data_IF_012617445938
#
_entry.id   IF_012617445938
#
_cell.length_a   1.000
_cell.length_b   1.000
_cell.length_c   1.000
_cell.angle_alpha   90.00
_cell.angle_beta   90.00
_cell.angle_gamma   90.00
#
_symmetry.space_group_name_H-M   'P 1'
#
loop_
_entity.id
_entity.type
_entity.pdbx_description
1 polymer ?
#
# COMPACT_ATOMS: atom_id res chain seq x y z
N UNK A 1 -27.62 4.13 9.74
CA UNK A 1 -26.97 2.45 9.57
C UNK A 1 -25.69 2.66 9.82
N UNK A 2 -25.19 1.70 10.79
CA UNK A 2 -23.74 1.81 11.40
C UNK A 2 -22.76 1.10 9.97
N UNK A 3 -21.85 2.06 9.64
CA UNK A 3 -20.87 1.41 9.10
C UNK A 3 -19.83 0.25 9.69
N UNK A 4 -20.46 -0.78 9.25
CA UNK A 4 -19.64 -1.79 9.80
C UNK A 4 -18.00 -1.55 9.22
N UNK A 5 -17.19 -1.53 9.60
CA UNK A 5 -15.59 -1.03 9.19
C UNK A 5 -15.27 -2.39 8.64
N UNK A 6 -14.96 -2.57 7.41
CA UNK A 6 -14.43 -3.46 6.79
C UNK A 6 -13.59 -3.99 7.33
N UNK A 7 -13.28 -5.30 7.68
CA UNK A 7 -12.08 -6.09 8.86
C UNK A 7 -11.21 -6.58 7.37
N UNK A 8 -9.91 -6.28 7.57
CA UNK A 8 -8.87 -6.06 6.35
C UNK A 8 -7.57 -7.20 7.16
N UNK A 9 -7.73 -8.52 7.90
CA UNK A 9 -6.60 -9.13 8.11
C UNK A 9 -5.53 -9.27 7.23
N UNK A 10 -4.54 -9.30 8.06
CA UNK A 10 -3.15 -9.80 6.74
C UNK A 10 -3.57 -10.66 5.45
N UNK A 11 -3.98 -11.54 5.88
CA UNK A 11 -4.50 -12.98 4.49
C UNK A 11 -4.92 -12.30 3.39
N UNK A 12 -6.65 -11.18 4.08
CA UNK A 12 -7.08 -10.86 3.09
C UNK A 12 -6.16 -9.20 2.19
N UNK A 13 -5.24 -8.60 3.18
CA UNK A 13 -4.80 -7.85 2.72
C UNK A 13 -3.96 -8.39 1.01
N UNK A 14 -2.96 -9.54 1.44
CA UNK A 14 -2.11 -10.01 0.38
C UNK A 14 -3.06 -10.33 -0.64
N UNK A 15 -4.14 -11.43 -0.74
CA UNK A 15 -5.34 -11.60 -1.75
C UNK A 15 -5.88 -10.20 -2.28
N UNK A 16 -6.10 -8.74 -1.74
CA UNK A 16 -6.33 -7.74 -2.16
C UNK A 16 -4.33 -7.15 -3.17
N UNK A 17 -4.00 -7.35 -2.50
CA UNK A 17 -2.51 -6.93 -3.26
C UNK A 17 -2.36 -7.58 -4.82
N UNK A 18 -2.30 -9.31 -4.71
CA UNK A 18 -2.58 -10.36 -5.47
C UNK A 18 -3.32 -9.51 -6.84
N UNK A 19 -4.77 -9.59 -6.10
CA UNK A 19 -5.67 -9.38 -6.95
C UNK A 19 -5.45 -8.04 -8.26
N UNK A 20 -5.04 -6.82 -7.49
CA UNK A 20 -3.87 -5.70 -7.91
C UNK A 20 -3.17 -6.18 -8.89
N UNK A 21 -2.19 -6.52 -8.25
CA UNK A 21 -0.82 -7.19 -9.37
C UNK A 21 -1.74 -7.46 -10.94
N UNK A 22 -2.21 -8.64 -10.70
CA UNK A 22 -3.16 -9.42 -11.76
C UNK A 22 -3.59 -8.15 -12.47
N UNK A 23 -4.53 -7.69 -11.86
CA UNK A 23 -5.49 -6.91 -12.85
C UNK A 23 -4.13 -5.75 -13.48
N UNK A 24 -3.23 -5.12 -13.34
CA UNK A 24 -2.06 -4.23 -13.58
C UNK A 24 -1.23 -4.84 -14.69
N UNK A 25 -0.88 -6.47 -14.39
CA UNK A 25 -0.72 -7.20 -15.48
C UNK A 25 -1.23 -7.51 -16.78
N UNK A 26 -2.72 -6.96 -16.13
CA UNK A 26 -3.66 -7.66 -17.74
C UNK A 26 -4.03 -6.10 -18.29
N UNK A 27 -3.67 -5.47 -18.03
CA UNK A 27 -4.12 -3.93 -18.82
C UNK A 27 -5.36 -3.49 -18.51
N UNK A 28 -5.51 -3.58 -17.40
CA UNK A 28 -6.73 -3.14 -16.44
C UNK A 28 -6.96 -1.97 -15.69
N UNK A 29 -5.72 -2.05 -15.01
CA UNK A 29 -5.60 -0.92 -13.99
C UNK A 29 -4.59 0.29 -15.16
N UNK A 30 -4.76 1.25 -15.46
CA UNK A 30 -4.25 2.57 -16.12
C UNK A 30 -3.49 3.01 -14.60
N UNK A 31 -2.61 2.76 -14.00
CA UNK A 31 -1.18 3.08 -13.21
C UNK A 31 -1.81 4.09 -11.94
N UNK A 32 -2.71 4.74 -12.63
CA UNK A 32 -3.05 6.29 -11.30
C UNK A 32 -4.15 5.85 -10.58
N UNK A 33 -5.05 5.50 -10.94
CA UNK A 33 -6.43 5.20 -10.25
C UNK A 33 -7.11 4.34 -10.03
N UNK A 34 -8.12 3.56 -9.31
CA UNK A 34 -9.19 2.80 -8.94
C UNK A 34 -10.25 3.43 -10.04
N UNK A 35 -10.21 3.58 -11.02
CA UNK A 35 -11.37 3.89 -12.37
C UNK A 35 -12.61 3.03 -12.09
N UNK A 36 -13.65 2.97 -12.99
CA UNK A 36 -14.64 2.07 -13.47
C UNK A 36 -14.03 0.87 -13.59
N UNK A 37 -12.93 0.47 -14.17
CA UNK A 37 -12.18 -0.79 -14.15
C UNK A 37 -12.03 -1.38 -12.47
N UNK A 38 -11.97 -0.51 -11.43
CA UNK A 38 -11.70 -1.13 -10.34
C UNK A 38 -12.53 -2.13 -9.66
N UNK A 39 -14.46 -1.48 -10.76
CA UNK A 39 -14.97 -2.53 -10.52
C UNK A 39 -15.01 -4.78 -10.70
N UNK A 40 -14.09 -4.60 -11.80
CA UNK A 40 -13.59 -5.40 -11.88
C UNK A 40 -12.96 -6.52 -11.16
N UNK A 41 -11.83 -5.72 -10.34
CA UNK A 41 -11.26 -5.99 -9.53
C UNK A 41 -11.76 -6.48 -8.12
N UNK A 42 -12.84 -6.29 -7.84
CA UNK A 42 -13.91 -6.24 -6.79
C UNK A 42 -14.41 -7.29 -6.62
N UNK A 43 -15.01 -7.48 -8.28
CA UNK A 43 -16.01 -8.43 -8.39
C UNK A 43 -15.12 -10.08 -8.43
N UNK A 44 -13.92 -10.04 -9.13
CA UNK A 44 -12.95 -10.65 -9.39
C UNK A 44 -12.48 -11.12 -7.79
N UNK A 45 -12.13 -9.99 -6.89
CA UNK A 45 -11.68 -10.49 -5.49
C UNK A 45 -12.83 -11.04 -4.57
N UNK A 46 -13.78 -10.61 -4.65
CA UNK A 46 -15.30 -11.03 -3.97
C UNK A 46 -15.76 -12.60 -4.53
N UNK A 47 -15.47 -13.12 -5.89
CA UNK A 47 -15.72 -14.66 -6.63
C UNK A 47 -14.87 -15.26 -5.64
N UNK A 48 -13.21 -14.39 -5.85
CA UNK A 48 -12.29 -15.58 -5.16
C UNK A 48 -12.14 -15.70 -3.64
N UNK A 49 -12.48 -15.12 -3.01
CA UNK A 49 -12.62 -14.90 -1.66
C UNK A 49 -13.90 -15.12 -0.76
N UNK A 50 -14.67 -15.67 -1.46
CA UNK A 50 -16.39 -15.90 -1.13
C UNK A 50 -16.59 -14.53 -0.37
N UNK A 51 -16.26 -13.09 -0.45
CA UNK A 51 -16.79 -12.07 0.12
C UNK A 51 -17.50 -11.33 -0.33
N UNK A 52 -18.17 -10.11 -0.09
CA UNK A 52 -19.46 -9.41 -0.37
C UNK A 52 -18.78 -7.52 -0.30
N UNK A 53 -17.40 -7.23 -0.60
CA UNK A 53 -16.90 -6.02 -0.58
C UNK A 53 -16.98 -5.32 -1.68
N UNK A 54 -18.08 -4.03 -0.79
CA UNK A 54 -18.21 -2.82 -2.20
C UNK A 54 -16.99 -2.22 -2.72
N UNK A 55 -17.03 -1.97 -3.86
CA UNK A 55 -16.49 -0.67 -4.61
C UNK A 55 -15.83 0.76 -3.63
N UNK A 56 -16.61 1.10 -2.60
CA UNK A 56 -16.32 2.25 -1.18
C UNK A 56 -15.31 1.25 -0.64
N UNK A 57 -15.23 0.30 -0.31
CA UNK A 57 -14.74 -0.28 0.32
C UNK A 57 -13.00 -0.65 -0.07
N UNK A 58 -13.52 -0.99 -1.22
CA UNK A 58 -11.81 -1.32 -1.94
C UNK A 58 -11.34 0.10 -1.91
N UNK A 59 -12.07 1.14 -2.20
CA UNK A 59 -11.25 2.38 -2.71
C UNK A 59 -10.73 2.85 -1.11
N UNK A 60 -11.63 2.60 -0.11
CA UNK A 60 -10.60 3.14 1.41
C UNK A 60 -9.81 1.75 1.67
N UNK A 61 -9.74 0.70 1.19
CA UNK A 61 -8.66 0.05 1.26
C UNK A 61 -6.98 0.48 0.19
N UNK A 62 -7.55 1.12 -1.07
CA UNK A 62 -6.71 1.17 -1.86
C UNK A 62 -6.21 2.93 -1.18
N UNK A 63 -6.60 3.26 -0.06
CA UNK A 63 -5.62 4.48 0.75
C UNK A 63 -4.92 3.79 1.45
N UNK A 64 -4.34 3.02 1.58
CA UNK A 64 -3.37 2.05 2.03
C UNK A 64 -1.98 2.97 1.55
N UNK A 65 -1.89 2.93 -0.17
CA UNK A 65 -0.86 3.70 -0.96
C UNK A 65 -0.57 5.01 -0.48
N UNK A 66 -1.42 5.94 0.83
CA UNK A 66 -0.91 6.68 1.68
C UNK A 66 0.18 6.33 2.85
N UNK A 67 -0.68 5.08 3.33
CA UNK A 67 0.52 5.12 4.22
C UNK A 67 1.43 4.24 3.61
N UNK A 68 1.97 3.68 2.86
CA UNK A 68 3.41 3.03 1.44
C UNK A 68 4.04 4.42 1.94
N UNK A 69 3.23 5.13 1.06
CA UNK A 69 4.54 6.36 0.82
C UNK A 69 4.88 6.65 1.83
N UNK A 70 4.45 7.07 3.29
CA UNK A 70 4.59 7.89 4.59
C UNK A 70 5.65 6.67 5.00
N UNK A 71 5.39 5.53 5.29
CA UNK A 71 6.34 4.25 5.53
C UNK A 71 7.72 4.23 4.37
N UNK A 72 7.90 4.86 3.37
CA UNK A 72 8.53 4.75 2.48
C UNK A 72 9.45 6.14 3.17
N UNK A 73 8.74 7.14 3.29
CA UNK A 73 9.29 8.61 3.76
C UNK A 73 10.36 8.27 4.98
N UNK A 74 9.50 7.41 5.98
CA UNK A 74 9.77 7.17 7.23
C UNK A 74 11.35 6.32 7.39
N UNK A 75 11.01 5.51 6.45
CA UNK A 75 12.85 4.65 6.22
C UNK A 75 13.60 5.18 5.38
N UNK A 76 13.13 5.88 4.34
CA UNK A 76 14.14 7.11 3.57
C UNK A 76 15.00 6.25 3.23
N UNK A 77 16.27 6.84 2.99
CA UNK A 77 17.66 6.36 2.79
C UNK A 77 18.48 5.26 3.72
N UNK A 78 17.47 5.20 4.89
CA UNK A 78 18.24 4.60 5.95
C UNK A 78 18.48 3.33 5.60
N UNK A 79 19.98 2.48 5.77
CA UNK A 79 20.21 1.30 5.14
C UNK A 79 20.60 0.49 6.44
N UNK A 80 20.57 -0.88 6.52
CA UNK A 80 20.65 -1.73 7.48
C UNK A 80 19.75 -1.79 8.76
N UNK A 81 18.02 -1.14 8.42
CA UNK A 81 17.08 -1.41 9.05
C UNK A 81 16.59 -2.61 9.56
N UNK A 82 16.71 -3.27 10.39
CA UNK A 82 16.26 -4.90 10.75
C UNK A 82 14.11 -4.96 10.68
N UNK A 83 14.11 -6.30 10.46
CA UNK A 83 12.76 -6.25 11.08
C UNK A 83 12.41 -6.84 12.43
N UNK A 84 11.65 -6.84 13.02
CA UNK A 84 11.46 -7.46 14.72
C UNK A 84 10.26 -8.15 14.04
N UNK A 85 10.64 -9.71 13.91
CA UNK A 85 9.09 -10.49 13.81
C UNK A 85 7.92 -10.38 15.19
N UNK A 86 8.93 -10.35 16.46
CA UNK A 86 8.42 -10.06 17.64
C UNK A 86 7.15 -8.50 18.06
N UNK A 87 7.98 -8.04 17.56
CA UNK A 87 7.54 -6.30 17.33
C UNK A 87 6.54 -6.39 16.53
N UNK A 88 6.74 -6.83 15.00
CA UNK A 88 6.25 -6.13 14.14
C UNK A 88 6.06 -5.20 13.64
N UNK A 89 7.70 -4.95 13.54
CA UNK A 89 8.54 -3.33 13.51
C UNK A 89 9.39 -3.32 12.94
N UNK A 90 9.86 -1.98 12.41
CA UNK A 90 11.43 -1.71 12.12
C UNK A 90 12.06 -1.89 13.62
N UNK A 91 13.51 -2.81 13.70
CA UNK A 91 14.32 -3.26 14.82
C UNK A 91 15.31 -2.04 14.42
N UNK A 92 15.10 -0.99 15.07
CA UNK A 92 15.67 -0.24 15.38
C UNK A 92 15.54 0.71 16.47
N UNK A 93 16.89 1.62 17.06
CA UNK A 93 16.53 2.33 18.56
C UNK A 93 15.18 2.64 19.00
N UNK A 94 15.02 2.86 20.24
CA UNK A 94 14.30 4.20 20.35
C UNK A 94 14.33 5.70 19.86
N UNK A 95 16.01 5.71 19.87
CA UNK A 95 16.15 6.99 19.71
C UNK A 95 16.11 7.58 18.22
N UNK A 96 16.24 6.27 17.35
CA UNK A 96 15.76 6.35 16.07
C UNK A 96 14.77 6.60 15.71
N UNK A 97 13.85 5.88 16.34
CA UNK A 97 11.88 5.99 16.11
C UNK A 97 11.78 7.02 16.59
N UNK A 98 12.30 8.11 18.03
CA UNK A 98 11.71 9.22 18.63
C UNK A 98 12.50 10.33 17.27
N UNK A 99 13.79 10.41 16.42
CA UNK A 99 13.73 10.71 15.39
C UNK A 99 13.19 11.07 14.29
N UNK A 100 12.52 9.99 13.72
CA UNK A 100 11.67 10.11 13.05
C UNK A 100 10.13 10.26 13.19
N UNK A 101 9.80 10.18 14.77
CA UNK A 101 8.52 10.39 14.79
C UNK A 101 8.37 12.03 14.66
N UNK A 102 9.91 12.71 14.99
CA UNK A 102 9.39 14.10 15.36
C UNK A 102 9.27 14.55 13.46
N UNK A 103 9.97 13.63 12.54
CA UNK A 103 10.02 14.24 11.22
C UNK A 103 8.86 13.85 10.58
N UNK A 104 7.83 13.07 11.11
CA UNK A 104 7.14 12.26 10.72
C UNK A 104 6.17 11.92 12.06
N UNK A 105 5.15 12.99 11.87
CA UNK A 105 4.67 12.60 13.34
C UNK A 105 3.03 11.38 12.93
N UNK A 106 2.83 11.07 11.70
CA UNK A 106 1.88 10.77 11.27
C UNK A 106 2.23 9.11 11.42
N UNK A 107 3.87 8.99 11.35
CA UNK A 107 4.21 7.35 10.74
C UNK A 107 4.06 6.94 12.34
N UNK A 108 4.20 7.56 13.47
CA UNK A 108 3.84 7.14 14.99
C UNK A 108 3.49 5.71 15.01
N UNK A 109 2.40 5.54 14.66
CA UNK A 109 1.34 4.60 14.23
C UNK A 109 2.33 3.29 13.72
N UNK A 110 3.28 3.16 13.06
CA UNK A 110 3.89 2.51 12.49
C UNK A 110 4.69 1.78 13.57
N UNK A 111 5.24 2.07 14.81
CA UNK A 111 6.28 1.64 15.62
C UNK A 111 5.42 0.84 16.62
N UNK A 112 4.26 0.57 16.58
CA UNK A 112 3.55 -0.08 16.96
C UNK A 112 2.84 -1.59 15.86
N UNK A 113 2.46 -1.25 14.68
CA UNK A 113 2.49 -1.96 13.93
C UNK A 113 3.04 -1.89 12.56
N UNK A 114 4.23 -1.97 11.78
CA UNK A 114 4.88 -1.75 10.63
C UNK A 114 4.08 -2.28 9.58
N UNK A 115 4.72 -1.84 8.10
CA UNK A 115 4.33 -2.66 7.14
C UNK A 115 5.13 -3.94 7.20
N UNK A 116 4.45 -5.20 7.46
CA UNK A 116 4.96 -6.39 6.97
C UNK A 116 6.16 -6.64 5.59
N UNK A 117 7.58 -7.05 5.64
CA UNK A 117 8.04 -6.92 4.83
C UNK A 117 7.65 -8.25 3.48
N UNK A 118 6.56 -8.91 3.65
CA UNK A 118 6.00 -9.38 2.17
C UNK A 118 4.77 -8.83 1.91
N UNK A 119 4.26 -7.59 2.46
CA UNK A 119 3.28 -6.79 1.87
C UNK A 119 3.77 -5.40 1.73
N UNK A 120 5.22 -5.28 1.88
CA UNK A 120 5.65 -4.05 1.68
C UNK A 120 6.42 -4.47 0.40
N UNK A 121 6.61 -5.69 -0.37
CA UNK A 121 7.45 -5.84 -1.55
C UNK A 121 5.99 -6.20 -2.66
N UNK A 122 5.03 -5.99 -1.89
CA UNK A 122 3.45 -6.01 -2.87
C UNK A 122 3.06 -5.07 -3.28
N UNK A 123 3.47 -4.02 -2.08
CA UNK A 123 2.99 -2.74 -2.02
C UNK A 123 3.95 -1.92 -3.36
N UNK A 124 5.05 -2.40 -3.61
CA UNK A 124 6.36 -1.90 -4.41
C UNK A 124 5.56 -1.94 -5.28
N UNK A 125 5.55 -3.31 -5.46
CA UNK A 125 4.89 -3.50 -6.80
C UNK A 125 3.97 -2.81 -7.25
N UNK A 126 2.89 -2.25 -6.88
CA UNK A 126 1.75 -2.21 -7.06
C UNK A 126 2.14 -0.66 -7.30
N UNK A 127 2.85 0.71 -5.88
CA UNK A 127 2.89 1.69 -6.35
C UNK A 127 4.37 2.33 -6.85
N UNK A 128 5.71 1.73 -6.57
CA UNK A 128 6.44 2.25 -7.30
C UNK A 128 6.69 2.72 -8.53
N UNK A 129 5.79 2.24 -9.54
CA UNK A 129 5.75 2.82 -11.05
C UNK A 129 4.46 4.36 -10.86
N UNK A 130 3.47 3.91 -9.86
CA UNK A 130 3.16 5.05 -9.76
C UNK A 130 3.10 6.40 -9.15
N UNK A 131 4.00 6.03 -7.89
CA UNK A 131 4.61 7.16 -7.52
C UNK A 131 6.05 7.90 -8.52
N UNK A 132 6.98 6.91 -8.79
CA UNK A 132 7.90 7.00 -9.82
C UNK A 132 6.77 7.89 -10.98
N UNK A 133 5.93 7.74 -11.57
CA UNK A 133 5.58 8.44 -12.77
C UNK A 133 4.82 9.63 -12.57
N UNK A 134 4.55 9.86 -11.34
CA UNK A 134 4.64 11.75 -10.89
C UNK A 134 5.84 12.78 -11.06
N UNK A 135 6.82 12.00 -12.26
CA UNK A 135 8.35 12.75 -12.07
C UNK A 135 8.48 11.85 -13.63
N UNK A 136 7.96 12.38 -14.55
CA UNK A 136 7.97 12.56 -16.36
C UNK A 136 7.39 12.22 -17.10
N UNK A 137 6.50 13.11 -17.54
CA UNK A 137 6.11 13.47 -19.11
C UNK A 137 6.40 14.60 -19.81
N UNK A 138 7.75 14.78 -19.64
CA UNK A 138 7.94 15.29 -21.12
C UNK A 138 8.03 14.53 -22.18
N UNK A 139 7.22 14.83 -22.68
CA UNK A 139 7.08 14.37 -24.28
C UNK A 139 8.37 15.25 -24.79
N UNK A 140 9.31 15.24 -25.61
CA UNK A 140 9.89 15.96 -26.63
C UNK A 140 9.10 15.63 -28.03
N UNK A 141 8.30 16.37 -27.81
CA UNK A 141 7.59 16.35 -29.43
C UNK A 141 8.97 17.49 -30.36
N UNK A 142 9.64 17.04 -31.07
CA UNK A 142 10.45 17.69 -32.00
C UNK A 142 9.86 16.92 -33.19
N UNK A 143 9.79 17.78 -33.96
CA UNK A 143 8.99 17.89 -35.43
C UNK A 143 9.74 17.57 -36.65
#
# INVERSE_FOLDING_TARGET
KTTQQATWPMPLVMIFCDAIIKEIASGGLANTHLSKEGKNVVEAFNTSTGKDYDYHQFKNKWDIKKDYSLWKDLIGNDTGLGWSYTKQTVDATDEWWEKKIQLFPKAKKFRLRGIDPELQDKLCDIFSPIIASGSHTWAPSIG
#
